data_IF_285163742209
#
_entry.id   IF_285163742209
#
_cell.length_a   1.000
_cell.length_b   1.000
_cell.length_c   1.000
_cell.angle_alpha   90.00
_cell.angle_beta   90.00
_cell.angle_gamma   90.00
#
_symmetry.space_group_name_H-M   'P 1'
#
loop_
_entity.id
_entity.type
_entity.pdbx_description
1 polymer ?
#
# COMPACT_ATOMS: atom_id res chain seq x y z
N UNK A 1 -3.31 17.09 12.15
CA UNK A 1 -3.53 16.42 11.05
C UNK A 1 -2.37 15.39 11.38
N UNK A 2 -1.29 15.91 10.94
CA UNK A 2 -0.27 15.22 11.36
C UNK A 2 0.63 14.69 12.31
N UNK A 3 -0.01 15.58 13.83
CA UNK A 3 0.21 15.40 15.01
C UNK A 3 -0.71 14.13 15.75
N UNK A 4 -1.89 13.42 15.00
CA UNK A 4 -2.73 12.46 15.03
C UNK A 4 -2.41 11.21 14.79
N UNK A 5 -1.18 11.01 13.87
CA UNK A 5 -0.52 9.72 12.91
C UNK A 5 0.33 9.48 14.10
N UNK A 6 -0.07 8.08 14.42
CA UNK A 6 0.39 7.29 15.44
C UNK A 6 0.99 5.69 14.94
N UNK A 7 1.46 5.07 15.65
CA UNK A 7 1.77 3.96 15.21
C UNK A 7 1.04 3.04 15.66
N UNK A 8 -0.19 3.49 16.59
CA UNK A 8 -1.39 2.89 16.95
C UNK A 8 -2.80 2.78 16.16
N UNK A 9 -3.43 3.66 15.76
CA UNK A 9 -3.80 3.96 14.50
C UNK A 9 -3.70 4.10 13.45
N UNK A 10 -4.07 3.37 12.34
CA UNK A 10 -3.81 3.66 10.90
C UNK A 10 -4.37 5.17 10.03
N UNK A 11 -3.48 5.04 9.57
CA UNK A 11 -3.61 7.04 8.66
C UNK A 11 -4.83 6.88 8.09
N UNK A 12 -5.30 5.89 7.57
CA UNK A 12 -6.71 6.27 7.02
C UNK A 12 -7.80 6.66 8.11
N UNK A 13 -7.76 5.29 9.73
CA UNK A 13 -8.96 5.80 10.14
C UNK A 13 -9.00 6.98 10.87
N UNK A 14 -7.52 7.42 10.83
CA UNK A 14 -7.55 9.11 11.28
C UNK A 14 -7.95 10.01 10.56
N UNK A 15 -7.86 10.16 8.92
CA UNK A 15 -8.09 10.93 8.35
C UNK A 15 -9.92 10.94 8.02
N UNK A 16 -10.29 9.51 8.23
CA UNK A 16 -12.01 9.55 8.02
C UNK A 16 -12.68 10.09 9.40
N UNK A 17 -11.72 10.32 10.73
CA UNK A 17 -12.26 10.67 11.36
C UNK A 17 -12.45 12.09 11.60
N UNK A 18 -11.21 12.71 10.98
CA UNK A 18 -11.07 14.23 10.85
C UNK A 18 -11.92 15.32 9.19
N UNK A 19 -12.36 13.87 8.14
CA UNK A 19 -12.01 14.77 7.05
C UNK A 19 -14.01 13.76 6.46
N UNK A 20 -14.06 12.91 7.20
CA UNK A 20 -14.97 11.93 6.71
C UNK A 20 -14.53 10.82 5.62
N UNK A 21 -13.64 10.61 5.02
CA UNK A 21 -13.00 10.67 3.91
C UNK A 21 -11.49 9.96 4.25
N UNK A 22 -10.87 8.93 3.87
CA UNK A 22 -9.49 8.91 3.81
C UNK A 22 -9.00 9.31 2.24
N UNK A 23 -7.49 8.98 1.86
CA UNK A 23 -6.59 9.06 1.48
C UNK A 23 -6.77 8.19 0.13
N UNK A 24 -7.11 6.85 -0.16
CA UNK A 24 -7.50 5.78 -0.43
C UNK A 24 -8.65 6.13 -1.33
N UNK A 25 -9.78 6.97 -0.53
CA UNK A 25 -10.96 7.28 -1.40
C UNK A 25 -10.86 8.96 -2.53
N UNK A 26 -10.22 9.26 -1.88
CA UNK A 26 -9.51 10.30 -2.76
C UNK A 26 -8.72 10.30 -3.74
N UNK A 27 -8.04 9.13 -3.86
CA UNK A 27 -7.10 8.66 -4.49
C UNK A 27 -7.82 8.23 -5.59
N UNK A 28 -8.73 7.41 -5.52
CA UNK A 28 -9.98 6.33 -6.32
C UNK A 28 -10.62 7.41 -7.13
N UNK A 29 -11.10 8.70 -6.10
CA UNK A 29 -12.16 10.02 -6.73
C UNK A 29 -11.41 10.44 -7.95
N UNK A 30 -10.02 10.97 -7.94
CA UNK A 30 -8.94 11.24 -8.62
C UNK A 30 -8.99 10.49 -10.08
N UNK A 31 -8.23 9.58 -9.71
CA UNK A 31 -7.87 8.41 -10.93
C UNK A 31 -9.27 8.06 -11.99
N UNK A 32 -10.32 8.01 -11.15
CA UNK A 32 -11.79 7.92 -11.90
C UNK A 32 -12.25 9.33 -12.65
N UNK A 33 -11.74 10.32 -12.22
CA UNK A 33 -11.91 11.40 -13.08
C UNK A 33 -10.91 12.20 -14.01
N UNK A 34 -9.87 10.98 -14.34
CA UNK A 34 -8.53 10.89 -15.11
C UNK A 34 -8.83 9.58 -16.03
N UNK A 35 -9.85 9.23 -16.20
CA UNK A 35 -10.38 7.77 -16.87
C UNK A 35 -9.79 7.11 -16.57
N UNK A 36 -8.66 6.60 -15.63
CA UNK A 36 -7.86 5.36 -15.43
C UNK A 36 -8.86 4.01 -15.38
N UNK A 37 -8.39 2.69 -15.86
CA UNK A 37 -9.49 1.66 -15.69
C UNK A 37 -9.63 1.35 -14.21
N UNK A 38 -10.58 0.38 -14.59
CA UNK A 38 -11.26 -0.06 -13.41
C UNK A 38 -10.62 -0.56 -11.98
N UNK A 39 -9.88 -1.81 -12.84
CA UNK A 39 -8.55 -2.08 -12.03
C UNK A 39 -7.54 -1.65 -10.72
N UNK A 40 -7.07 -0.21 -11.74
CA UNK A 40 -6.73 0.74 -10.89
C UNK A 40 -7.19 1.63 -9.70
N UNK A 41 -8.52 2.11 -10.52
CA UNK A 41 -9.24 2.71 -9.60
C UNK A 41 -9.86 1.76 -8.11
N UNK A 42 -9.73 0.40 -8.52
CA UNK A 42 -10.33 -0.26 -7.40
C UNK A 42 -9.06 -1.06 -6.34
N UNK A 43 -7.79 -1.18 -6.90
CA UNK A 43 -6.87 -1.51 -6.50
C UNK A 43 -6.31 0.27 -5.54
N UNK A 44 -6.98 0.90 -5.97
CA UNK A 44 -6.51 2.57 -5.34
C UNK A 44 -7.63 2.49 -4.37
N UNK A 45 -8.51 2.46 -4.35
CA UNK A 45 -10.16 2.42 -3.59
C UNK A 45 -9.43 1.39 -2.56
N UNK A 46 -9.33 0.20 -2.06
CA UNK A 46 -9.22 -1.15 -1.45
C UNK A 46 -8.14 -1.63 -0.62
N UNK A 47 -7.00 -0.58 -1.15
CA UNK A 47 -5.68 -1.70 -0.99
C UNK A 47 -5.57 -1.33 0.75
N UNK A 48 -6.51 -0.83 1.73
CA UNK A 48 -6.00 -0.99 2.57
C UNK A 48 -7.41 -1.57 3.40
N UNK A 49 -8.04 -2.04 2.77
CA UNK A 49 -9.57 -3.08 3.10
C UNK A 49 -9.53 -3.95 2.13
N UNK A 50 -9.05 -4.67 1.37
CA UNK A 50 -8.93 -5.70 0.57
C UNK A 50 -10.23 -6.45 0.90
N UNK A 51 -10.43 -6.99 1.99
CA UNK A 51 -11.92 -7.43 2.42
C UNK A 51 -13.15 -7.29 1.69
N UNK A 52 -13.56 -5.73 1.61
CA UNK A 52 -14.02 -5.55 1.33
C UNK A 52 -14.81 -5.00 -0.15
N UNK A 53 -13.59 -5.58 -0.97
CA UNK A 53 -13.46 -5.94 -2.84
C UNK A 53 -13.84 -7.37 -3.26
N UNK A 54 -15.02 -7.30 -3.52
CA UNK A 54 -15.47 -8.90 -4.31
C UNK A 54 -15.50 -8.55 -5.87
N UNK A 55 -15.06 -8.09 -6.60
CA UNK A 55 -14.55 -7.42 -7.75
C UNK A 55 -13.89 -8.60 -8.61
N UNK A 56 -13.31 -8.30 -10.07
CA UNK A 56 -12.95 -9.33 -10.96
C UNK A 56 -11.22 -8.95 -10.75
N UNK A 57 -10.97 -7.73 -9.97
CA UNK A 57 -9.64 -7.40 -9.44
C UNK A 57 -9.34 -8.07 -8.30
N UNK A 58 -9.72 -8.63 -7.57
CA UNK A 58 -9.37 -8.95 -6.42
C UNK A 58 -7.72 -9.32 -5.93
N UNK A 59 -7.28 -10.02 -6.69
CA UNK A 59 -5.84 -10.59 -6.74
C UNK A 59 -4.99 -9.03 -6.49
N UNK A 60 -4.95 -8.27 -7.61
CA UNK A 60 -4.46 -7.61 -7.84
C UNK A 60 -4.59 -5.93 -6.91
N UNK A 61 -5.69 -5.96 -6.09
CA UNK A 61 -5.97 -5.09 -4.80
C UNK A 61 -5.25 -5.86 -3.65
N UNK A 62 -5.21 -7.35 -3.63
CA UNK A 62 -4.55 -7.84 -2.23
C UNK A 62 -3.06 -7.93 -2.83
N UNK A 63 -2.34 -8.14 -3.69
CA UNK A 63 -0.82 -7.75 -3.95
C UNK A 63 -0.54 -6.73 -3.54
N UNK A 64 -1.11 -5.78 -3.95
CA UNK A 64 -1.15 -3.65 -3.75
C UNK A 64 -1.12 -3.62 -2.18
N UNK A 65 -2.23 -4.52 -1.47
CA UNK A 65 -2.53 -4.49 0.01
C UNK A 65 -1.33 -5.31 0.49
N UNK A 66 -0.51 -6.41 0.18
CA UNK A 66 0.13 -6.78 0.60
C UNK A 66 1.58 -6.30 0.26
N UNK A 67 2.21 -6.03 -0.50
CA UNK A 67 3.12 -5.09 -1.43
C UNK A 67 3.48 -4.11 -0.22
N UNK A 68 2.09 -3.05 -0.42
CA UNK A 68 2.28 -2.02 1.51
C UNK A 68 2.65 -2.24 2.56
N UNK A 69 1.90 -3.41 2.42
CA UNK A 69 2.02 -3.91 4.09
C UNK A 69 4.03 -4.54 4.38
N UNK A 70 4.37 -5.36 3.52
CA UNK A 70 5.89 -5.61 3.10
C UNK A 70 6.49 -4.21 3.40
N UNK A 71 6.60 -3.38 2.57
CA UNK A 71 6.76 -2.25 2.56
C UNK A 71 7.32 -1.29 3.66
N UNK A 72 6.40 -1.56 4.53
CA UNK A 72 6.31 -0.74 5.65
C UNK A 72 6.71 -1.41 6.85
N UNK A 73 7.01 -2.90 6.67
CA UNK A 73 7.93 -3.45 7.47
C UNK A 73 9.29 -3.35 7.55
N UNK A 74 9.77 -3.20 6.18
CA UNK A 74 10.62 -3.22 5.90
C UNK A 74 11.03 -1.41 6.16
N UNK A 75 10.48 -0.59 6.97
CA UNK A 75 11.12 0.70 7.28
C UNK A 75 10.86 1.45 5.51
N UNK A 76 10.16 1.31 4.28
CA UNK A 76 10.24 1.99 3.19
C UNK A 76 8.98 2.47 3.31
N UNK A 77 8.25 2.79 4.15
CA UNK A 77 6.86 3.50 4.32
C UNK A 77 6.82 5.16 4.34
N UNK A 78 6.36 5.81 3.53
CA UNK A 78 5.89 7.31 3.27
C UNK A 78 6.29 8.08 4.64
N UNK A 79 5.16 7.54 5.34
CA UNK A 79 4.86 8.37 6.62
C UNK A 79 6.38 7.74 7.79
N UNK A 80 6.69 7.13 7.92
CA UNK A 80 7.75 7.26 8.71
C UNK A 80 7.37 6.26 10.35
N UNK A 81 6.04 5.91 10.06
CA UNK A 81 5.25 5.19 11.03
C UNK A 81 4.98 3.77 10.43
N UNK A 82 4.73 2.91 11.13
CA UNK A 82 4.15 1.65 10.75
C UNK A 82 3.01 1.26 11.27
N UNK A 83 2.04 2.07 10.71
CA UNK A 83 0.49 2.16 11.58
C UNK A 83 -0.55 1.55 10.38
N UNK A 84 -0.09 0.65 9.63
CA UNK A 84 -0.60 -0.09 8.33
C UNK A 84 -1.55 -1.50 9.42
N UNK A 85 -2.60 -1.89 9.30
CA UNK A 85 -3.24 -2.72 9.04
C UNK A 85 -2.41 -4.02 9.34
N UNK A 86 -2.05 -5.28 9.46
CA UNK A 86 -2.05 -6.49 9.30
C UNK A 86 -2.73 -7.18 8.07
N UNK A 87 -2.02 -7.93 7.10
CA UNK A 87 -3.14 -8.81 6.17
C UNK A 87 -4.19 -9.54 6.90
N UNK A 88 -5.34 -9.65 6.12
CA UNK A 88 -6.08 -10.93 6.70
C UNK A 88 -5.65 -11.99 6.28
N UNK A 89 -5.91 -13.39 6.96
CA UNK A 89 -5.69 -14.50 6.92
C UNK A 89 -6.55 -15.04 5.17
N UNK A 90 -7.50 -14.40 4.93
CA UNK A 90 -8.00 -14.41 3.50
C UNK A 90 -7.23 -14.06 2.41
N UNK A 91 -6.41 -13.07 2.71
CA UNK A 91 -5.72 -12.18 1.76
C UNK A 91 -4.46 -12.84 1.56
N UNK A 92 -3.49 -13.18 2.79
CA UNK A 92 -2.66 -14.19 2.78
C UNK A 92 -2.73 -15.75 2.42
N UNK A 93 -3.54 -16.41 2.07
CA UNK A 93 -4.26 -17.56 1.51
C UNK A 93 -4.27 -17.11 0.22
N UNK A 94 -5.19 -16.40 -0.30
CA UNK A 94 -5.77 -16.11 -1.26
C UNK A 94 -4.15 -15.75 -2.90
N UNK A 95 -2.99 -15.15 -2.18
CA UNK A 95 -1.87 -14.72 -2.66
C UNK A 95 -0.82 -16.04 -2.46
N UNK A 96 -1.23 -17.24 -1.74
CA UNK A 96 -0.18 -18.59 -1.29
C UNK A 96 1.20 -18.27 -0.88
N UNK A 97 0.97 -16.45 -0.05
CA UNK A 97 1.67 -16.05 1.07
C UNK A 97 2.30 -16.83 2.05
N UNK A 98 3.41 -17.17 2.09
CA UNK A 98 4.07 -18.29 3.79
C UNK A 98 4.79 -17.14 4.69
N UNK A 99 5.18 -17.69 5.30
CA UNK A 99 5.59 -16.68 6.49
C UNK A 99 7.34 -16.77 5.86
N UNK A 100 7.78 -17.64 5.41
CA UNK A 100 9.00 -17.97 5.17
C UNK A 100 9.22 -17.45 3.48
N UNK A 101 8.76 -16.40 3.14
CA UNK A 101 8.44 -15.94 1.87
C UNK A 101 8.68 -14.33 2.27
N UNK A 102 9.06 -13.96 3.61
CA UNK A 102 9.32 -12.57 3.87
C UNK A 102 10.57 -12.00 3.97
N UNK A 103 11.74 -13.26 4.31
CA UNK A 103 12.99 -12.88 4.44
C UNK A 103 13.64 -13.23 2.60
N UNK A 104 12.73 -13.76 2.06
CA UNK A 104 13.14 -13.49 0.89
C UNK A 104 12.72 -12.23 -0.15
N UNK A 105 11.62 -11.75 0.54
CA UNK A 105 11.33 -10.53 -0.81
C UNK A 105 12.02 -9.38 0.12
N UNK A 106 12.54 -9.70 1.82
CA UNK A 106 13.09 -8.39 1.96
C UNK A 106 14.63 -8.52 1.24
N UNK A 107 15.20 -9.31 0.75
CA UNK A 107 16.24 -9.60 0.25
C UNK A 107 16.38 -9.18 -1.01
N UNK A 108 15.52 -9.76 -1.72
CA UNK A 108 15.24 -9.29 -2.80
C UNK A 108 14.61 -7.82 -2.99
N UNK A 109 13.85 -6.95 -2.11
CA UNK A 109 13.67 -5.78 -2.46
C UNK A 109 14.16 -4.81 -1.69
N UNK A 110 15.37 -5.48 -1.31
CA UNK A 110 17.23 -4.83 -0.89
C UNK A 110 17.94 -4.03 -2.15
N UNK A 111 18.20 -5.97 -2.56
CA UNK A 111 18.77 -5.76 -4.45
C UNK A 111 18.10 -4.38 -4.98
N UNK A 112 16.66 -4.50 -5.42
CA UNK A 112 16.28 -3.94 -6.53
C UNK A 112 16.37 -2.59 -5.94
N UNK A 113 16.16 -2.21 -4.72
CA UNK A 113 16.26 -0.70 -4.25
C UNK A 113 17.64 -0.16 -4.90
N UNK A 114 18.64 -0.90 -3.93
CA UNK A 114 20.08 -1.11 -4.76
C UNK A 114 20.23 -0.74 -6.03
N UNK A 115 19.75 -1.21 -7.05
CA UNK A 115 19.84 -1.19 -8.27
C UNK A 115 19.11 0.29 -8.89
N UNK A 116 17.80 0.50 -8.32
CA UNK A 116 16.85 1.50 -8.76
C UNK A 116 17.81 2.55 -8.17
N UNK A 117 18.51 3.22 -7.07
CA UNK A 117 18.94 4.40 -6.96
C UNK A 117 20.09 4.87 -7.65
N UNK A 118 20.80 3.19 -8.50
CA UNK A 118 21.66 3.98 -9.63
C UNK A 118 21.14 3.97 -10.63
N UNK A 119 19.59 4.49 -10.93
CA UNK A 119 18.89 4.96 -12.00
C UNK A 119 18.31 6.47 -11.61
N UNK A 120 18.25 6.40 -10.46
CA UNK A 120 17.55 8.06 -9.58
C UNK A 120 19.06 9.25 -10.33
N UNK A 121 20.21 8.73 -9.95
CA UNK A 121 21.05 9.56 -9.79
C UNK A 121 21.64 10.36 -11.24
N UNK A 122 20.50 10.12 -12.30
CA UNK A 122 20.76 11.25 -13.63
C UNK A 122 19.97 12.12 -13.68
N UNK A 123 20.06 13.04 -12.68
CA UNK A 123 19.55 14.47 -13.15
C UNK A 123 20.00 15.39 -11.89
N UNK A 124 21.03 15.39 -11.23
CA UNK A 124 20.77 16.77 -10.34
C UNK A 124 20.63 18.23 -10.21
N UNK A 125 20.80 18.50 -12.00
CA UNK A 125 19.83 20.12 -12.40
C UNK A 125 18.89 20.13 -13.55
N UNK A 126 17.69 20.11 -12.85
CA UNK A 126 16.53 20.92 -13.34
C UNK A 126 16.00 21.75 -12.43
#
# INVERSE_FOLDING_TARGET
MLDQITAETPTCDVEISILNFDHAELGAYVARRWNFPEEIIATIHYHHRPEQYDGPYRDTVCIVSMANFLCTLLDLGSLGVRNLREPSDEVIHSLNFRPDDIPFFKERLSETLSQASLLTDIHPDV
#
